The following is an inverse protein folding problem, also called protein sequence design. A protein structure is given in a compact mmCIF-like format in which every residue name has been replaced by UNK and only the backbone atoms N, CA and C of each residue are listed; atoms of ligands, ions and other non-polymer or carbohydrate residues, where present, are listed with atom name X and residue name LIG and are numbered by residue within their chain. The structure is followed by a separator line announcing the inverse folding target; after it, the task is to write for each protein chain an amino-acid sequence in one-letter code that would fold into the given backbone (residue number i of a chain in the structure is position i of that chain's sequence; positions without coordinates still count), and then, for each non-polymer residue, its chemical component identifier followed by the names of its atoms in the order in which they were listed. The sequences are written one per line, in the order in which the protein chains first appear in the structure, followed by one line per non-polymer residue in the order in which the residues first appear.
data_IF_416973040530
#
_entry.id   IF_416973040530
#
_cell.length_a   1.000
_cell.length_b   1.000
_cell.length_c   1.000
_cell.angle_alpha   90.00
_cell.angle_beta   90.00
_cell.angle_gamma   90.00
#
_symmetry.space_group_name_H-M   'P 1'
#
loop_
_entity.id
_entity.type
_entity.pdbx_description
1 polymer ?
#
# COMPACT_ATOMS: atom_id res chain seq x y z
N UNK A 1 -16.34 -27.55 -7.57
CA UNK A 1 -15.67 -26.23 -8.37
C UNK A 1 -14.32 -26.42 -9.02
N UNK A 2 -13.90 -26.46 -10.33
CA UNK A 2 -12.95 -26.04 -11.05
C UNK A 2 -12.29 -25.49 -10.16
N UNK A 3 -11.24 -25.60 -9.96
CA UNK A 3 -10.06 -24.79 -9.44
C UNK A 3 -9.37 -24.35 -11.03
N UNK A 4 -9.57 -23.25 -11.18
CA UNK A 4 -8.65 -22.33 -12.56
C UNK A 4 -7.20 -22.45 -12.33
N UNK A 5 -6.91 -23.63 -13.59
CA UNK A 5 -5.56 -23.63 -13.72
C UNK A 5 -4.93 -22.58 -13.89
N UNK A 6 -4.15 -22.16 -13.17
CA UNK A 6 -3.19 -20.67 -13.36
C UNK A 6 -2.30 -21.27 -14.54
N UNK A 7 -1.85 -20.90 -15.76
CA UNK A 7 -1.23 -20.68 -16.80
C UNK A 7 -0.19 -19.43 -16.78
N UNK A 8 1.10 -20.08 -16.39
CA UNK A 8 2.07 -18.96 -16.19
C UNK A 8 2.59 -17.83 -17.16
N UNK A 9 2.45 -17.25 -17.45
CA UNK A 9 3.01 -16.33 -18.40
C UNK A 9 4.31 -17.11 -18.88
N UNK A 10 4.02 -17.04 -20.69
CA UNK A 10 5.23 -17.49 -21.38
C UNK A 10 6.54 -16.43 -21.38
N UNK A 11 6.35 -15.20 -20.98
CA UNK A 11 7.00 -14.09 -21.10
C UNK A 11 6.80 -13.35 -20.08
N UNK A 12 7.67 -12.65 -19.97
CA UNK A 12 8.54 -11.64 -19.07
C UNK A 12 7.74 -10.14 -19.86
N UNK A 13 6.92 -10.17 -20.70
CA UNK A 13 6.64 -9.31 -21.60
C UNK A 13 5.67 -7.89 -20.92
N UNK A 14 5.11 -7.98 -19.52
CA UNK A 14 4.35 -7.23 -18.83
C UNK A 14 4.67 -6.28 -17.46
N UNK A 15 6.34 -5.88 -17.60
CA UNK A 15 6.83 -4.88 -17.08
C UNK A 15 6.50 -3.85 -17.32
N UNK A 16 5.35 -2.69 -16.49
CA UNK A 16 5.71 -1.90 -16.39
C UNK A 16 6.24 -0.86 -16.95
N UNK A 17 6.04 -0.04 -18.45
CA UNK A 17 6.64 1.01 -19.05
C UNK A 17 6.28 2.13 -17.54
N UNK A 18 7.64 2.51 -17.69
CA UNK A 18 8.10 4.42 -16.77
C UNK A 18 6.47 5.16 -17.02
N UNK A 19 5.67 4.53 -17.53
CA UNK A 19 3.96 5.01 -17.65
C UNK A 19 3.40 4.93 -17.04
N UNK A 20 3.18 3.74 -16.84
CA UNK A 20 2.35 2.66 -15.65
C UNK A 20 2.89 3.19 -14.01
N UNK A 21 4.09 3.80 -13.76
CA UNK A 21 4.58 3.88 -13.06
C UNK A 21 3.50 5.36 -12.68
N UNK A 22 2.93 5.71 -10.99
CA UNK A 22 2.44 7.11 -10.45
C UNK A 22 3.59 7.80 -10.53
N UNK A 23 3.34 8.86 -10.77
CA UNK A 23 4.31 9.91 -11.69
C UNK A 23 5.31 10.64 -9.99
N UNK A 24 4.88 10.40 -8.95
CA UNK A 24 5.63 10.82 -7.75
C UNK A 24 6.71 9.53 -7.35
N UNK A 25 6.62 8.17 -7.86
CA UNK A 25 7.93 7.22 -7.97
C UNK A 25 8.39 7.33 -8.53
N UNK A 26 8.54 7.89 -9.81
CA UNK A 26 9.61 8.12 -10.82
C UNK A 26 11.06 8.96 -10.32
N UNK A 27 11.72 7.83 -9.38
CA UNK A 27 13.00 7.86 -9.30
C UNK A 27 13.19 7.25 -10.49
N UNK A 28 14.03 8.30 -10.99
CA UNK A 28 14.84 8.25 -12.58
C UNK A 28 15.79 7.24 -12.09
N UNK A 29 15.31 5.95 -12.20
CA UNK A 29 15.82 4.31 -12.43
C UNK A 29 16.28 4.52 -13.97
N UNK A 30 17.61 4.31 -14.16
CA UNK A 30 18.20 4.36 -15.47
C UNK A 30 17.69 3.34 -16.24
N UNK A 31 16.70 3.19 -17.09
CA UNK A 31 16.18 1.90 -18.19
C UNK A 31 17.26 1.26 -18.32
N UNK A 32 18.10 1.19 -18.62
CA UNK A 32 19.47 -0.06 -18.80
C UNK A 32 19.05 -0.37 -17.35
N UNK A 33 19.63 0.44 -16.30
CA UNK A 33 19.66 -0.25 -14.55
C UNK A 33 18.49 -1.06 -14.65
N UNK A 34 17.52 -0.98 -14.70
CA UNK A 34 16.27 -1.72 -14.44
C UNK A 34 16.06 -3.03 -15.59
N UNK A 35 16.55 -2.65 -16.69
CA UNK A 35 16.69 -4.25 -17.32
C UNK A 35 17.92 -4.79 -16.71
N UNK A 36 19.23 -4.71 -16.97
CA UNK A 36 20.46 -4.92 -16.50
C UNK A 36 20.15 -5.98 -14.63
N UNK A 37 18.83 -5.63 -13.93
CA UNK A 37 18.57 -6.15 -12.72
C UNK A 37 17.53 -7.31 -13.17
N UNK A 38 16.64 -6.97 -14.68
CA UNK A 38 15.69 -7.76 -14.60
C UNK A 38 16.19 -8.92 -15.34
N UNK A 39 17.64 -8.79 -15.94
CA UNK A 39 18.10 -10.08 -16.73
C UNK A 39 19.20 -11.02 -15.75
N UNK A 40 18.71 -10.33 -14.56
CA UNK A 40 19.89 -11.08 -13.41
C UNK A 40 18.98 -11.31 -12.58
N UNK A 41 17.63 -11.04 -12.04
CA UNK A 41 16.37 -11.69 -11.14
C UNK A 41 16.24 -13.00 -11.48
N UNK A 42 16.61 -13.31 -10.23
CA UNK A 42 16.72 -14.70 -9.64
C UNK A 42 15.55 -14.85 -9.03
N UNK A 43 14.41 -16.12 -9.77
CA UNK A 43 13.04 -16.20 -9.40
C UNK A 43 13.15 -16.67 -7.85
N UNK A 44 12.12 -16.36 -6.44
CA UNK A 44 11.94 -16.99 -5.68
C UNK A 44 12.05 -18.58 -5.20
N UNK A 45 11.25 -19.04 -6.79
CA UNK A 45 11.11 -20.59 -6.97
C UNK A 45 9.68 -20.73 -5.68
N UNK A 46 9.42 -19.41 -4.98
CA UNK A 46 7.87 -19.54 -4.01
C UNK A 46 6.47 -19.58 -5.17
N UNK A 47 5.74 -20.51 -4.66
CA UNK A 47 4.53 -20.51 -5.47
C UNK A 47 3.84 -18.81 -5.43
N UNK A 48 3.67 -18.16 -6.95
CA UNK A 48 2.79 -16.52 -6.54
C UNK A 48 1.97 -16.63 -5.46
N UNK A 49 1.07 -17.26 -4.88
CA UNK A 49 0.09 -16.65 -4.15
C UNK A 49 0.52 -16.55 -2.45
N UNK A 50 1.64 -17.07 -2.20
CA UNK A 50 2.78 -16.13 -1.51
C UNK A 50 3.48 -14.86 -1.82
N UNK A 51 3.55 -14.73 -2.61
CA UNK A 51 4.66 -13.27 -2.67
C UNK A 51 3.46 -11.93 -3.57
N UNK A 52 2.43 -12.36 -4.03
CA UNK A 52 1.28 -11.15 -4.80
C UNK A 52 0.28 -11.58 -4.39
N UNK A 53 -0.20 -10.31 -4.09
CA UNK A 53 -1.92 -10.15 -3.80
C UNK A 53 -2.62 -10.63 -4.52
N UNK A 54 -2.91 -10.59 -5.79
CA UNK A 54 -3.58 -10.73 -6.62
C UNK A 54 -4.13 -12.38 -6.95
N UNK A 55 -2.78 -12.75 -6.95
CA UNK A 55 -2.41 -14.14 -6.71
C UNK A 55 -3.12 -15.29 -5.33
N UNK A 56 -2.88 -14.76 -4.59
CA UNK A 56 -3.06 -15.04 -3.05
C UNK A 56 -4.88 -14.99 -2.94
N UNK A 57 -5.19 -13.73 -3.79
CA UNK A 57 -6.92 -13.62 -3.73
C UNK A 57 -7.40 -14.90 -4.36
N UNK A 58 -7.20 -14.85 -5.68
CA UNK A 58 -7.03 -16.20 -6.88
C UNK A 58 -7.15 -17.22 -5.79
N UNK A 59 -6.21 -17.73 -5.02
CA UNK A 59 -5.42 -19.03 -4.38
C UNK A 59 -7.13 -19.17 -3.62
N UNK A 60 -7.57 -17.75 -2.51
CA UNK A 60 -7.93 -18.07 -1.61
C UNK A 60 -9.74 -18.16 -2.41
N UNK A 61 -10.15 -18.59 -3.54
CA UNK A 61 -11.27 -18.27 -4.13
C UNK A 61 -12.16 -16.62 -4.02
N UNK A 62 -11.44 -15.63 -3.88
CA UNK A 62 -12.25 -14.04 -4.09
C UNK A 62 -12.80 -14.15 -5.14
N UNK A 63 -13.69 -13.47 -5.62
CA UNK A 63 -14.41 -13.32 -6.94
C UNK A 63 -13.48 -12.21 -7.80
N UNK A 64 -13.34 -13.02 -9.39
CA UNK A 64 -12.48 -12.27 -10.17
C UNK A 64 -12.50 -10.77 -10.45
N UNK A 65 -13.57 -10.70 -10.12
CA UNK A 65 -14.24 -8.85 -10.39
C UNK A 65 -13.37 -7.93 -9.32
N UNK A 66 -12.17 -8.60 -8.33
CA UNK A 66 -12.03 -8.22 -7.30
C UNK A 66 -10.36 -8.01 -7.32
N UNK A 67 -9.62 -8.87 -7.92
CA UNK A 67 -8.34 -9.34 -8.08
C UNK A 67 -7.67 -8.89 -9.58
N UNK A 68 -8.92 -8.41 -10.69
CA UNK A 68 -8.58 -8.60 -11.80
C UNK A 68 -9.27 -7.75 -12.69
N UNK A 69 -8.73 -6.38 -11.96
CA UNK A 69 -9.17 -4.94 -12.68
C UNK A 69 -8.76 -4.58 -14.27
N UNK A 70 -7.61 -4.79 -14.51
CA UNK A 70 -7.27 -4.40 -15.88
C UNK A 70 -7.88 -5.64 -17.25
N UNK A 71 -7.92 -6.84 -16.46
CA UNK A 71 -8.47 -8.11 -17.48
C UNK A 71 -8.05 -8.99 -17.75
N UNK A 72 -7.25 -8.88 -16.91
CA UNK A 72 -5.33 -9.74 -17.13
C UNK A 72 -4.96 -9.27 -18.31
N UNK A 73 -4.73 -8.10 -18.37
CA UNK A 73 -3.61 -7.34 -19.56
C UNK A 73 -2.90 -6.36 -19.05
N UNK A 74 -2.70 -6.32 -17.86
CA UNK A 74 -1.16 -6.04 -17.00
C UNK A 74 -1.81 -6.62 -15.67
N UNK A 75 -0.51 -7.65 -15.29
CA UNK A 75 -0.85 -8.10 -14.51
C UNK A 75 -0.12 -7.44 -13.00
N UNK A 76 0.96 -6.57 -13.09
CA UNK A 76 1.19 -5.30 -12.20
C UNK A 76 0.28 -4.69 -12.05
N UNK A 77 -0.46 -3.97 -12.63
CA UNK A 77 -1.86 -3.07 -11.81
C UNK A 77 -2.95 -4.20 -11.57
N UNK A 78 -3.41 -5.28 -11.39
CA UNK A 78 -3.88 -6.55 -11.30
C UNK A 78 -3.76 -6.11 -10.41
N UNK A 79 -2.25 -6.79 -9.52
CA UNK A 79 -1.94 -6.78 -8.43
C UNK A 79 -2.14 -5.76 -7.07
N UNK A 80 -1.10 -4.69 -7.54
CA UNK A 80 -1.67 -3.21 -6.99
C UNK A 80 -2.80 -2.83 -6.65
N UNK A 81 -3.73 -2.90 -7.64
CA UNK A 81 -5.08 -2.24 -7.40
C UNK A 81 -5.94 -3.44 -6.95
N UNK A 82 -6.06 -4.96 -7.02
CA UNK A 82 -6.87 -5.69 -5.95
C UNK A 82 -6.71 -5.15 -4.66
N UNK A 83 -5.41 -5.14 -4.14
CA UNK A 83 -5.17 -4.70 -2.46
C UNK A 83 -6.49 -3.35 -1.81
N UNK A 84 -6.50 -2.58 -2.96
CA UNK A 84 -7.72 -1.53 -2.54
C UNK A 84 -9.13 -1.68 -2.86
N UNK A 85 -9.24 -2.20 -3.77
CA UNK A 85 -10.24 -2.91 -4.13
C UNK A 85 -11.29 -4.24 -3.41
N UNK A 86 -9.47 -4.84 -2.89
CA UNK A 86 -10.36 -6.07 -1.68
C UNK A 86 -11.48 -5.60 -0.53
N UNK A 87 -10.15 -4.13 0.32
CA UNK A 87 -10.95 -3.25 1.03
C UNK A 87 -12.79 -2.89 0.87
N UNK A 88 -12.88 -2.74 -0.11
CA UNK A 88 -14.00 -2.28 -0.86
C UNK A 88 -15.36 -3.75 -0.78
N UNK A 89 -14.81 -4.85 -1.01
CA UNK A 89 -15.11 -6.25 -1.02
C UNK A 89 -15.52 -6.82 0.44
N UNK A 90 -14.39 -6.34 1.19
CA UNK A 90 -14.92 -6.64 2.78
C UNK A 90 -15.76 -5.97 3.40
N UNK A 91 -16.15 -4.72 2.93
CA UNK A 91 -16.54 -3.39 3.66
C UNK A 91 -18.27 -3.52 3.01
N UNK A 92 -18.37 -4.15 1.42
CA UNK A 92 -19.56 -4.10 0.64
C UNK A 92 -20.80 -4.35 1.57
N UNK A 93 -21.75 -3.94 1.46
CA UNK A 93 -22.89 -4.63 2.02
C UNK A 93 -22.78 -3.64 3.67
N UNK A 94 -22.21 -3.38 4.27
CA UNK A 94 -21.84 -2.57 5.51
C UNK A 94 -22.14 -1.44 5.92
N UNK A 95 -22.37 -0.74 7.09
CA UNK A 95 -22.63 1.00 7.14
C UNK A 95 -21.60 1.41 6.52
N UNK A 96 -20.60 0.99 6.38
CA UNK A 96 -19.35 1.78 5.70
C UNK A 96 -19.10 1.80 4.03
N UNK A 97 -19.89 1.00 3.75
CA UNK A 97 -19.74 0.68 2.05
C UNK A 97 -21.38 0.00 1.80
N UNK A 98 -22.46 0.65 2.06
CA UNK A 98 -23.54 -0.42 1.64
C UNK A 98 -24.48 -0.44 0.38
N UNK A 99 -23.61 0.73 -0.61
CA UNK A 99 -23.77 0.12 -2.51
C UNK A 99 -23.70 -1.09 -2.48
N UNK A 100 -22.58 -1.54 -2.69
CA UNK A 100 -22.35 -2.55 -3.28
C UNK A 100 -22.19 -3.67 -2.69
N UNK A 101 -22.14 -4.66 -3.59
CA UNK A 101 -21.82 -6.28 -2.78
C UNK A 101 -20.65 -6.59 -1.71
N UNK A 102 -20.60 -7.48 -0.81
CA UNK A 102 -19.43 -7.63 -0.23
C UNK A 102 -19.74 -8.13 1.10
N UNK A 103 -19.00 -8.42 1.64
CA UNK A 103 -18.87 -9.20 2.90
C UNK A 103 -19.54 -8.97 4.34
N UNK A 104 -19.60 -7.37 4.22
CA UNK A 104 -20.69 -6.88 4.85
C UNK A 104 -19.51 -6.33 6.55
N UNK A 105 -18.23 -6.26 5.88
CA UNK A 105 -17.64 -6.03 7.54
C UNK A 105 -17.79 -4.89 7.76
N UNK A 106 -17.87 -4.56 9.22
CA UNK A 106 -17.80 -3.24 9.40
C UNK A 106 -16.45 -2.45 9.33
N UNK A 107 -15.55 -1.74 8.76
CA UNK A 107 -14.40 -1.36 8.47
C UNK A 107 -14.79 -0.19 8.54
N UNK A 108 -13.60 0.97 9.81
CA UNK A 108 -13.52 1.79 9.84
C UNK A 108 -12.80 2.56 9.56
N UNK A 109 -11.39 1.84 8.82
CA UNK A 109 -10.03 2.99 8.14
C UNK A 109 -9.42 1.75 7.43
N UNK A 110 -8.90 2.07 6.58
CA UNK A 110 -7.51 0.32 5.89
C UNK A 110 -6.43 1.40 5.96
N UNK A 111 -5.40 0.75 6.17
CA UNK A 111 -3.69 0.81 6.31
C UNK A 111 -3.09 -0.06 5.14
N UNK A 112 -2.59 0.32 4.40
CA UNK A 112 -1.16 -0.51 3.62
C UNK A 112 0.20 -0.11 4.12
N UNK A 113 0.75 -1.24 4.96
CA UNK A 113 2.12 -0.95 5.19
C UNK A 113 3.40 -1.33 4.05
N UNK A 114 3.94 -0.30 3.98
CA UNK A 114 5.25 -0.74 2.76
C UNK A 114 6.50 0.15 3.30
N UNK A 115 7.44 -0.71 2.73
CA UNK A 115 8.65 0.64 2.77
C UNK A 115 8.80 0.99 1.55
N UNK A 116 9.48 2.11 1.65
CA UNK A 116 10.11 3.07 0.25
C UNK A 116 11.26 2.36 -0.10
N UNK A 117 12.09 2.94 -1.03
CA UNK A 117 12.73 2.59 -2.18
C UNK A 117 13.86 3.66 -1.73
N UNK A 118 14.89 3.87 -2.27
CA UNK A 118 16.15 5.05 -2.03
C UNK A 118 17.12 5.17 -0.93
N UNK A 119 18.18 5.69 -1.43
CA UNK A 119 19.39 5.34 -0.83
C UNK A 119 19.90 6.99 -1.03
N UNK A 120 20.19 7.18 1.13
CA UNK A 120 20.63 8.64 0.73
C UNK A 120 21.37 8.27 2.49
N UNK A 121 22.45 9.10 2.36
CA UNK A 121 23.85 9.12 3.50
C UNK A 121 22.92 9.23 4.96
N UNK A 122 21.49 10.03 4.90
CA UNK A 122 21.15 10.33 5.91
C UNK A 122 19.98 9.33 6.33
N UNK A 123 19.33 9.50 7.64
CA UNK A 123 17.78 8.77 7.63
C UNK A 123 16.96 9.08 6.71
N UNK A 124 16.27 8.49 5.94
CA UNK A 124 14.93 8.63 4.92
C UNK A 124 13.62 9.21 5.37
N UNK A 125 13.13 7.88 6.58
CA UNK A 125 12.36 8.55 7.52
C UNK A 125 10.92 7.76 7.03
N UNK A 126 9.87 8.56 7.66
CA UNK A 126 8.97 8.23 7.55
C UNK A 126 7.42 8.94 6.54
N UNK A 127 7.14 8.54 5.31
CA UNK A 127 6.50 9.32 4.47
C UNK A 127 4.94 8.43 5.03
N UNK A 128 3.82 9.51 4.99
CA UNK A 128 2.17 9.08 4.58
C UNK A 128 1.80 9.29 3.49
N UNK A 129 1.35 8.26 2.71
CA UNK A 129 0.44 8.87 1.57
C UNK A 129 -1.13 8.61 1.72
N UNK A 130 -2.05 10.14 1.35
CA UNK A 130 -3.36 9.98 1.34
C UNK A 130 -3.81 10.04 0.14
N UNK A 131 -5.34 10.23 -0.14
CA UNK A 131 -5.91 10.85 -1.33
C UNK A 131 -7.17 11.13 -1.16
N UNK A 132 -7.52 12.36 -1.72
CA UNK A 132 -8.45 13.62 -1.27
C UNK A 132 -9.18 13.21 -1.69
N UNK A 133 -9.83 12.37 -3.12
CA UNK A 133 -10.83 11.89 -4.17
C UNK A 133 -10.60 10.29 -4.20
N UNK A 134 -11.25 10.01 -5.25
CA UNK A 134 -11.63 8.32 -5.49
C UNK A 134 -11.18 8.76 -6.77
N UNK A 135 -11.18 7.44 -7.75
CA UNK A 135 -11.19 7.10 -9.40
C UNK A 135 -12.11 8.34 -9.93
N UNK A 136 -13.48 8.36 -9.39
CA UNK A 136 -14.24 9.17 -10.66
C UNK A 136 -14.50 10.92 -9.79
N UNK A 137 -13.16 11.37 -9.24
CA UNK A 137 -13.09 12.64 -8.46
C UNK A 137 -14.30 12.53 -7.21
N UNK A 138 -14.79 11.94 -6.60
CA UNK A 138 -15.70 12.24 -5.28
C UNK A 138 -14.57 12.02 -4.16
N UNK A 139 -15.23 13.41 -3.61
CA UNK A 139 -14.08 14.13 -2.70
C UNK A 139 -14.97 13.22 -0.77
N UNK A 140 -15.68 12.39 -1.02
CA UNK A 140 -16.42 11.94 -0.11
C UNK A 140 -16.55 10.45 -0.13
N UNK A 141 -16.71 9.95 0.86
CA UNK A 141 -16.83 8.18 0.85
C UNK A 141 -18.50 7.79 0.97
N UNK A 142 -18.45 6.70 0.44
CA UNK A 142 -20.09 6.55 0.71
C UNK A 142 -21.12 6.89 1.89
N UNK A 143 -20.17 6.79 2.87
CA UNK A 143 -21.03 7.06 4.35
C UNK A 143 -21.19 8.89 4.22
N UNK A 144 -21.02 9.71 3.47
CA UNK A 144 -20.92 11.26 3.51
C UNK A 144 -20.17 12.15 3.60
N UNK A 145 -19.01 11.34 4.62
CA UNK A 145 -17.99 11.99 4.96
C UNK A 145 -16.83 12.08 3.87
N UNK A 146 -16.22 13.42 4.37
CA UNK A 146 -15.20 14.15 3.29
C UNK A 146 -13.92 12.96 3.38
N UNK A 147 -13.50 12.63 2.43
CA UNK A 147 -12.32 12.06 2.24
C UNK A 147 -11.18 12.65 2.74
N UNK A 148 -10.90 14.20 3.24
CA UNK A 148 -9.81 14.29 3.72
C UNK A 148 -9.73 14.19 5.49
N UNK A 149 -10.67 13.04 5.68
CA UNK A 149 -10.47 12.84 6.96
C UNK A 149 -9.23 12.05 6.95
N UNK A 150 -9.05 11.08 5.50
CA UNK A 150 -7.43 10.15 5.81
C UNK A 150 -6.46 11.17 5.74
N UNK A 151 -6.23 12.44 5.41
CA UNK A 151 -5.25 13.05 5.75
C UNK A 151 -5.27 13.36 7.61
N UNK A 152 -5.89 13.38 8.28
CA UNK A 152 -6.30 13.09 9.55
C UNK A 152 -5.39 12.13 10.06
N UNK A 153 -5.68 11.11 9.79
CA UNK A 153 -5.33 9.78 9.74
C UNK A 153 -4.28 9.75 9.65
N UNK A 154 -3.55 9.90 8.42
CA UNK A 154 -2.21 10.20 8.00
C UNK A 154 -1.35 10.79 8.69
N UNK A 155 -2.01 11.74 9.67
CA UNK A 155 -1.20 13.06 10.32
C UNK A 155 -0.73 12.29 11.65
N UNK A 156 -2.57 11.97 12.04
CA UNK A 156 -1.76 11.19 13.41
C UNK A 156 -0.92 10.18 13.52
N UNK A 157 -0.96 8.85 12.70
CA UNK A 157 -0.44 8.02 12.04
C UNK A 157 1.91 8.57 11.86
N UNK A 158 1.97 9.52 11.21
CA UNK A 158 3.26 9.78 11.08
C UNK A 158 3.83 10.85 12.29
N UNK A 159 2.72 11.72 12.94
CA UNK A 159 3.36 12.26 14.08
C UNK A 159 3.71 11.12 15.39
N UNK A 160 3.01 10.37 15.57
CA UNK A 160 3.25 9.20 17.04
C UNK A 160 4.06 8.28 15.97
N UNK A 161 4.82 8.17 15.28
CA UNK A 161 5.79 6.78 14.60
C UNK A 161 6.98 7.83 14.77
N UNK A 162 7.12 8.83 14.43
CA UNK A 162 8.10 9.50 14.56
C UNK A 162 8.39 10.81 15.72
N UNK A 163 7.18 10.87 16.89
CA UNK A 163 7.84 11.24 18.34
C UNK A 163 8.55 9.90 18.70
N UNK A 164 7.79 8.27 18.55
CA UNK A 164 7.83 7.63 19.31
C UNK A 164 9.23 7.60 18.91
N UNK A 165 10.36 7.06 17.46
CA UNK A 165 11.18 7.17 16.70
C UNK A 165 12.36 8.34 17.68
N UNK A 166 11.98 9.16 17.53
CA UNK A 166 12.87 10.40 17.72
C UNK A 166 13.05 10.37 19.51
N UNK A 167 12.51 9.92 20.33
CA UNK A 167 12.26 10.02 21.40
C UNK A 167 13.29 8.49 21.81
N UNK A 168 12.81 7.82 21.16
CA UNK A 168 13.61 6.12 21.89
C UNK A 168 14.77 5.79 20.87
N UNK A 169 15.14 6.00 19.66
CA UNK A 169 15.74 5.49 18.70
C UNK A 169 17.21 6.39 17.81
N UNK A 170 16.48 7.46 17.68
CA UNK A 170 16.95 8.54 16.37
C UNK A 170 16.18 9.56 16.46
N UNK A 171 17.01 10.96 16.94
CA UNK A 171 16.13 11.81 17.20
C UNK A 171 16.43 12.55 16.12
N UNK A 172 17.16 12.11 14.93
CA UNK A 172 17.50 13.10 13.56
C UNK A 172 16.02 12.36 12.52
N UNK A 173 14.80 11.36 13.19
CA UNK A 173 14.21 10.28 12.36
C UNK A 173 13.18 11.55 11.57
N UNK A 174 13.21 11.05 10.13
CA UNK A 174 12.72 12.64 9.22
C UNK A 174 11.37 12.07 9.04
N UNK A 175 10.48 13.34 9.53
CA UNK A 175 9.11 13.15 9.48
C UNK A 175 9.13 14.08 7.75
N UNK A 176 8.79 13.39 7.07
CA UNK A 176 8.50 13.44 5.09
C UNK A 176 7.24 14.22 5.35
N UNK A 177 7.02 14.89 4.17
CA UNK A 177 5.55 15.50 4.25
C UNK A 177 4.49 14.78 3.68
N UNK A 178 3.54 14.98 4.47
CA UNK A 178 1.90 14.40 4.04
C UNK A 178 1.94 14.27 2.38
N UNK A 179 1.76 13.18 1.94
CA UNK A 179 1.64 13.40 0.81
C UNK A 179 -0.19 12.96 0.08
N UNK A 180 -0.68 13.91 -0.68
CA UNK A 180 -1.88 13.88 -1.22
C UNK A 180 -2.01 13.24 -2.73
N UNK A 181 -1.80 11.82 -3.07
CA UNK A 181 -0.87 10.99 -4.32
C UNK A 181 -1.82 10.00 -4.82
N UNK A 182 -1.74 9.80 -5.92
CA UNK A 182 -3.31 8.87 -6.40
C UNK A 182 -2.75 7.39 -6.24
N UNK A 183 -2.16 6.95 -5.14
CA UNK A 183 -1.40 5.63 -4.88
C UNK A 183 -3.19 4.78 -4.88
N UNK A 184 -2.45 3.13 -5.54
CA UNK A 184 -4.56 2.36 -5.49
C UNK A 184 -4.85 2.29 -3.85
N UNK A 185 -3.81 1.89 -2.90
CA UNK A 185 -4.01 1.54 -1.94
C UNK A 185 -4.40 2.31 -1.20
N UNK A 186 -4.58 3.87 -1.48
CA UNK A 186 -5.06 5.22 -0.90
C UNK A 186 -6.42 5.35 -1.68
N UNK A 187 -6.37 5.06 -2.88
CA UNK A 187 -7.60 5.91 -3.95
C UNK A 187 -9.09 5.30 -3.88
N UNK A 188 -8.37 3.97 -4.04
CA UNK A 188 -9.65 2.90 -4.36
C UNK A 188 -10.22 2.48 -2.73
N UNK A 189 -10.21 2.51 -1.98
CA UNK A 189 -11.06 2.18 -0.22
C UNK A 189 -11.57 2.99 -0.23
N UNK A 190 -13.47 2.79 -0.43
CA UNK A 190 -14.51 3.62 0.02
C UNK A 190 -14.80 4.06 1.54
N UNK A 191 -14.24 3.21 2.57
CA UNK A 191 -13.32 4.07 3.72
C UNK A 191 -11.93 4.65 3.89
N UNK A 192 -11.53 5.76 5.08
CA UNK A 192 -10.38 6.22 5.39
C UNK A 192 -9.18 5.05 5.12
N UNK A 193 -8.23 5.42 4.26
CA UNK A 193 -7.56 4.61 3.59
C UNK A 193 -6.16 5.77 3.79
N UNK A 194 -5.02 5.29 4.39
CA UNK A 194 -3.62 5.73 4.14
C UNK A 194 -2.45 4.82 3.59
N UNK A 195 -1.33 4.59 3.19
CA UNK A 195 -0.43 3.76 2.61
C UNK A 195 0.74 4.83 3.38
N UNK A 196 1.12 3.89 4.42
CA UNK A 196 2.81 4.26 5.20
C UNK A 196 3.70 3.61 4.63
N UNK A 197 4.69 4.36 4.18
CA UNK A 197 6.45 4.55 4.07
C UNK A 197 7.50 4.38 4.80
N UNK A 198 7.01 3.70 5.77
CA UNK A 198 7.74 3.58 7.08
C UNK A 198 9.16 3.80 6.98
N UNK A 199 9.64 3.42 6.25
CA UNK A 199 11.25 3.67 5.64
C UNK A 199 11.76 3.23 4.44
N UNK A 200 12.92 3.51 4.05
CA UNK A 200 13.75 2.82 2.67
C UNK A 200 14.15 1.59 3.10
N UNK A 201 14.19 0.75 2.43
CA UNK A 201 14.36 -0.80 2.58
C UNK A 201 15.83 -1.10 1.57
N UNK A 202 16.06 0.14 1.05
CA UNK A 202 17.64 0.56 0.45
C UNK A 202 18.69 1.37 0.83
N UNK A 203 18.30 1.85 2.24
CA UNK A 203 18.88 2.67 2.98
C UNK A 203 19.26 2.02 4.14
N UNK A 204 20.72 1.89 4.07
CA UNK A 204 21.37 0.93 5.30
C UNK A 204 21.25 1.43 6.48
N UNK A 205 21.00 2.88 6.85
CA UNK A 205 20.92 3.39 8.29
C UNK A 205 19.17 3.43 8.51
N UNK A 206 18.25 3.71 8.14
CA UNK A 206 16.94 3.38 8.01
C UNK A 206 16.76 1.73 8.27
N UNK A 207 17.51 0.61 7.24
CA UNK A 207 17.17 -0.58 8.32
C UNK A 207 17.90 -1.00 8.95
N UNK A 208 18.94 -0.26 9.60
CA UNK A 208 19.40 -0.64 11.16
C UNK A 208 18.65 -0.56 11.96
N UNK A 209 17.44 0.29 11.80
CA UNK A 209 16.39 -0.12 12.52
C UNK A 209 15.22 -0.71 12.50
N UNK A 210 15.25 -0.70 10.94
CA UNK A 210 13.99 -1.52 10.35
C UNK A 210 14.15 -3.65 10.77
N UNK A 211 15.46 -3.51 10.91
CA UNK A 211 15.47 -5.40 11.56
C UNK A 211 15.84 -5.15 13.11
N UNK A 212 15.69 -4.06 13.25
CA UNK A 212 15.48 -4.52 15.32
C UNK A 212 14.04 -4.46 15.47
N UNK A 213 13.88 -5.89 16.13
CA UNK A 213 12.64 -6.06 16.81
C UNK A 213 11.80 -5.24 17.79
N UNK A 214 12.71 -5.09 18.59
CA UNK A 214 12.24 -3.51 19.64
C UNK A 214 11.39 -2.39 18.73
N UNK A 215 12.06 -1.84 17.71
CA UNK A 215 11.53 -1.06 16.47
C UNK A 215 10.53 -1.21 16.11
N UNK A 216 10.59 -2.08 15.52
CA UNK A 216 8.83 -2.64 14.93
C UNK A 216 7.76 -3.15 15.82
N UNK A 217 8.11 -3.14 17.17
CA UNK A 217 7.21 -2.99 18.27
C UNK A 217 6.82 -1.67 18.56
N UNK A 218 7.50 -1.16 18.96
CA UNK A 218 7.33 0.21 18.77
C UNK A 218 6.78 1.01 17.95
N UNK A 219 6.98 0.67 16.63
CA UNK A 219 6.04 1.18 15.55
C UNK A 219 4.66 0.69 15.60
N UNK A 220 4.46 -0.90 15.62
CA UNK A 220 3.39 -1.39 15.86
C UNK A 220 2.33 -0.41 16.57
N UNK A 221 2.94 -0.41 17.98
CA UNK A 221 2.64 0.17 18.93
C UNK A 221 1.54 1.99 18.82
N UNK A 222 2.66 2.66 17.83
CA UNK A 222 2.77 4.02 17.65
C UNK A 222 1.34 3.71 16.53
N UNK A 223 1.38 2.97 15.65
CA UNK A 223 0.29 2.90 14.78
C UNK A 223 -0.92 2.65 15.35
N UNK A 224 -1.34 1.56 16.28
CA UNK A 224 -2.14 1.68 17.00
C UNK A 224 -2.59 2.48 18.11
N UNK A 225 -1.87 2.86 18.94
CA UNK A 225 -2.24 4.27 19.33
C UNK A 225 -3.16 5.33 18.44
N UNK A 226 -2.45 5.14 17.14
CA UNK A 226 -3.10 6.29 15.98
C UNK A 226 -4.09 6.25 15.71
N UNK A 227 -4.89 4.99 15.37
CA UNK A 227 -6.14 4.34 15.44
C UNK A 227 -6.38 4.93 16.62
N UNK A 228 -6.73 4.37 17.63
CA UNK A 228 -7.00 4.99 18.78
C UNK A 228 -7.96 6.52 18.79
N UNK A 229 -6.84 7.11 18.72
CA UNK A 229 -7.16 8.81 18.62
C UNK A 229 -8.13 9.04 17.41
N UNK A 230 -7.53 7.91 15.83
CA UNK A 230 -9.03 8.22 15.17
C UNK A 230 -9.97 7.96 14.97
N UNK A 231 -10.12 6.64 15.81
CA UNK A 231 -11.77 6.29 16.01
C UNK A 231 -12.50 7.31 17.26
N UNK A 232 -11.76 7.92 17.95
CA UNK A 232 -12.39 8.18 19.16
C UNK A 232 -12.25 9.91 19.45
#
# INVERSE_FOLDING_TARGET
GSVARYKQPDSFENVPSSKDLPESDAVMIDSAELIANQANAVTSGLPRYIEAARYWMQYSGIPDSIYNYTNSKNDYVDDYAARGIWVNYLAGGSAANPNEPGLGIPLHASLAFHTDAGIRDEVVGTLIIYKDHDDEKNKKYPTGKSRIVARDLADYMQTQIVEDMRAIYAPEWTRRQLNNSSYAEARHPKVPAVLLELLSHQNPTDMKYGLDPRVRFTISRAMYKSFLKFIH
#
